data_IF_773193882670
#
_entry.id   IF_773193882670
#
_cell.length_a   1.000
_cell.length_b   1.000
_cell.length_c   1.000
_cell.angle_alpha   90.00
_cell.angle_beta   90.00
_cell.angle_gamma   90.00
#
_symmetry.space_group_name_H-M   'P 1'
#
loop_
_entity.id
_entity.type
_entity.pdbx_description
1 polymer ?
#
# COMPACT_ATOMS: atom_id res chain seq x y z
N UNK A 1 -13.87 -20.31 1.45
CA UNK A 1 -13.27 -18.91 0.27
C UNK A 1 -12.63 -18.08 0.62
N UNK A 2 -11.39 -17.76 -0.56
CA UNK A 2 -10.70 -17.17 -0.68
C UNK A 2 -10.96 -15.64 -1.25
N UNK A 3 -10.51 -14.26 -0.39
CA UNK A 3 -10.63 -13.28 -0.96
C UNK A 3 -9.75 -12.95 -1.89
N UNK A 4 -10.50 -12.06 -3.14
CA UNK A 4 -10.09 -11.90 -4.09
C UNK A 4 -8.73 -10.46 -3.92
N UNK A 5 -7.37 -10.92 -4.73
CA UNK A 5 -7.10 -9.47 -4.76
C UNK A 5 -7.31 -8.17 -4.35
N UNK A 6 -8.36 -8.13 -5.50
CA UNK A 6 -9.29 -6.70 -5.96
C UNK A 6 -9.74 -6.24 -4.48
N UNK A 7 -10.32 -7.30 -3.60
CA UNK A 7 -11.12 -7.15 -2.08
C UNK A 7 -10.04 -6.91 -1.39
N UNK A 8 -8.91 -7.30 -0.85
CA UNK A 8 -8.25 -7.03 -0.36
C UNK A 8 -7.58 -5.29 -0.60
N UNK A 9 -6.99 -5.15 -1.78
CA UNK A 9 -6.93 -3.69 -2.43
C UNK A 9 -7.96 -2.97 -2.12
N UNK A 10 -9.16 -3.04 -2.13
CA UNK A 10 -10.60 -1.81 -1.90
C UNK A 10 -9.92 -2.13 -0.04
N UNK A 11 -10.08 -2.89 0.73
CA UNK A 11 -10.28 -2.94 2.13
C UNK A 11 -8.95 -1.70 2.32
N UNK A 12 -7.70 -2.25 2.35
CA UNK A 12 -6.56 -1.49 1.94
C UNK A 12 -6.90 0.07 1.85
N UNK A 13 -7.31 0.26 0.88
CA UNK A 13 -7.61 1.92 0.60
C UNK A 13 -8.62 2.48 1.17
N UNK A 14 -9.60 1.43 2.05
CA UNK A 14 -10.29 2.27 2.74
C UNK A 14 -10.12 2.23 4.44
N UNK A 15 -9.16 1.62 4.40
CA UNK A 15 -8.29 2.03 5.84
C UNK A 15 -8.41 3.22 6.57
N UNK A 16 -8.99 3.61 7.92
CA UNK A 16 -9.33 4.87 8.28
C UNK A 16 -8.36 5.54 9.08
N UNK A 17 -7.16 4.85 9.37
CA UNK A 17 -6.14 4.78 10.24
C UNK A 17 -4.65 4.14 9.59
N UNK A 18 -4.39 5.47 8.39
CA UNK A 18 -2.65 4.79 7.72
C UNK A 18 -2.01 4.34 8.64
N UNK A 19 -0.92 3.86 8.24
CA UNK A 19 0.67 4.04 9.24
C UNK A 19 0.39 2.79 9.93
N UNK A 20 -0.74 3.54 11.37
CA UNK A 20 -0.59 2.16 12.49
C UNK A 20 -1.17 0.97 11.64
N UNK A 21 -2.53 0.81 11.15
CA UNK A 21 -2.82 0.00 10.28
C UNK A 21 -1.69 -0.12 8.49
N UNK A 22 -0.91 -1.13 8.41
CA UNK A 22 0.24 -0.07 7.14
C UNK A 22 -0.07 -0.94 6.09
N UNK A 23 -1.21 -0.31 5.96
CA UNK A 23 -1.93 -0.08 3.93
C UNK A 23 -0.61 -0.25 2.87
N UNK A 24 0.28 0.85 3.46
CA UNK A 24 1.12 1.23 2.23
C UNK A 24 2.34 0.12 1.97
N UNK A 25 2.16 -1.02 3.39
CA UNK A 25 3.16 -2.04 2.66
C UNK A 25 2.44 -3.24 1.58
N UNK A 26 1.19 -3.21 1.35
CA UNK A 26 0.57 -4.22 0.24
C UNK A 26 0.88 -3.78 -0.77
N UNK A 27 1.36 -4.82 -1.64
CA UNK A 27 1.78 -4.00 -3.19
C UNK A 27 1.41 -5.22 -3.71
N UNK A 28 1.18 -4.65 -5.02
CA UNK A 28 0.63 -5.97 -6.40
C UNK A 28 1.82 -6.34 -6.62
N UNK A 29 1.69 -8.17 -7.62
CA UNK A 29 3.32 -8.21 -8.15
C UNK A 29 3.75 -7.08 -9.17
N UNK A 30 2.80 -6.69 -9.68
CA UNK A 30 3.31 -5.54 -10.50
C UNK A 30 3.29 -4.43 -10.67
N UNK A 31 2.55 -4.08 -9.48
CA UNK A 31 1.98 -2.63 -9.47
C UNK A 31 2.24 -1.91 -7.79
N UNK A 32 2.53 -0.90 -7.33
CA UNK A 32 2.54 -0.46 -6.01
C UNK A 32 1.11 -0.18 -5.77
N UNK A 33 -0.39 -0.47 -6.63
CA UNK A 33 -1.25 0.21 -6.38
C UNK A 33 -1.81 1.41 -5.88
N UNK A 34 -2.36 1.78 -5.28
CA UNK A 34 -3.22 2.85 -4.29
C UNK A 34 -2.90 2.84 -3.20
N UNK A 35 -2.91 4.33 -2.43
CA UNK A 35 -2.86 4.81 -1.29
C UNK A 35 -3.86 5.79 -1.14
N UNK A 36 -4.46 5.96 0.18
CA UNK A 36 -5.44 6.83 0.81
C UNK A 36 -4.80 7.93 1.25
N UNK A 37 -3.80 7.56 2.12
CA UNK A 37 -3.27 8.85 2.86
C UNK A 37 -2.37 9.77 2.30
N UNK A 38 -1.97 11.06 2.89
CA UNK A 38 -1.33 11.90 2.31
C UNK A 38 -1.52 12.31 0.82
N UNK A 39 -0.18 11.98 -0.06
CA UNK A 39 -0.03 12.95 -1.41
C UNK A 39 -0.83 11.58 -2.20
N UNK A 40 -0.92 10.21 -1.56
CA UNK A 40 -1.34 8.81 -2.38
C UNK A 40 -0.14 8.13 -2.76
N UNK A 41 -0.21 7.75 -4.00
CA UNK A 41 0.98 6.39 -4.30
C UNK A 41 2.21 7.15 -3.99
N UNK A 42 2.73 8.16 -4.56
CA UNK A 42 3.99 9.16 -3.72
C UNK A 42 4.70 9.33 -2.26
N UNK A 43 3.42 9.15 -0.94
CA UNK A 43 3.80 8.88 0.00
C UNK A 43 3.76 7.64 0.57
N UNK A 44 3.28 6.48 -0.11
CA UNK A 44 3.74 5.25 0.12
C UNK A 44 4.77 5.09 -0.72
N UNK A 45 4.96 5.88 -1.91
CA UNK A 45 6.73 5.47 -1.93
C UNK A 45 7.66 5.93 -0.94
N UNK A 46 7.45 7.05 -0.34
CA UNK A 46 7.93 7.43 0.72
C UNK A 46 8.36 6.52 2.08
N UNK A 47 7.14 6.63 2.42
CA UNK A 47 7.14 5.48 3.44
C UNK A 47 8.27 3.66 3.51
N UNK A 48 7.69 3.18 2.20
CA UNK A 48 8.39 2.06 1.38
C UNK A 48 10.45 2.31 1.53
N UNK A 49 10.62 3.23 1.18
CA UNK A 49 11.75 4.04 1.07
C UNK A 49 12.11 4.36 2.82
N UNK A 50 11.34 4.97 3.57
CA UNK A 50 11.98 5.48 5.37
C UNK A 50 11.66 3.81 5.61
N UNK A 51 11.29 3.02 5.62
CA UNK A 51 11.61 1.72 5.84
C UNK A 51 12.31 0.50 5.42
N UNK A 52 13.29 0.75 4.13
CA UNK A 52 14.35 0.18 3.51
C UNK A 52 13.47 -0.95 2.79
N UNK A 53 12.45 -0.83 2.42
CA UNK A 53 11.85 -1.49 1.31
C UNK A 53 11.93 -0.87 0.06
N UNK A 54 12.87 -0.02 -0.64
CA UNK A 54 13.84 0.56 -1.94
C UNK A 54 13.12 -0.94 -3.12
N UNK A 55 13.36 -1.64 -2.90
CA UNK A 55 13.47 -2.87 -3.44
C UNK A 55 12.05 -3.42 -4.15
N UNK A 56 11.08 -2.97 -3.21
CA UNK A 56 9.94 -2.91 -4.10
C UNK A 56 9.57 -2.00 -4.99
N UNK A 57 10.59 -1.15 -5.56
CA UNK A 57 9.88 -0.14 -5.90
C UNK A 57 10.91 -0.14 -7.76
N UNK A 58 11.40 -1.33 -8.30
CA UNK A 58 12.14 -1.50 -9.42
C UNK A 58 11.67 -2.33 -10.19
#
# INVERSE_FOLDING_TARGET
MAVSAQAVGQACGANPIPLLVPCHRVVGANSLGGFSGGTGVETKVALLRLEGAAGLLI
#
